data_IF_424268790462
#
_entry.id   IF_424268790462
#
_cell.length_a   1.000
_cell.length_b   1.000
_cell.length_c   1.000
_cell.angle_alpha   90.00
_cell.angle_beta   90.00
_cell.angle_gamma   90.00
#
_symmetry.space_group_name_H-M   'P 1'
#
loop_
_entity.id
_entity.type
_entity.pdbx_description
1 polymer ?
#
# COMPACT_ATOMS: atom_id res chain seq x y z
N UNK A 1 1.25 -45.29 32.24
CA UNK A 1 1.78 -43.90 32.60
C UNK A 1 3.17 -43.92 33.54
N UNK A 2 4.15 -44.40 33.25
CA UNK A 2 5.52 -44.32 34.24
C UNK A 2 5.47 -42.53 34.60
N UNK A 3 5.78 -42.60 36.21
CA UNK A 3 5.83 -41.23 36.87
C UNK A 3 7.03 -41.12 36.24
N UNK A 4 7.59 -39.87 35.63
CA UNK A 4 8.79 -39.02 35.73
C UNK A 4 9.08 -38.67 37.08
N UNK A 5 10.01 -39.37 37.63
CA UNK A 5 10.86 -38.55 38.81
C UNK A 5 11.76 -37.45 38.84
N UNK A 6 11.56 -35.97 38.75
CA UNK A 6 12.71 -35.38 38.89
C UNK A 6 13.44 -35.13 40.12
N UNK A 7 14.66 -35.47 39.77
CA UNK A 7 15.51 -34.77 41.19
C UNK A 7 16.29 -33.81 40.61
N UNK A 8 15.96 -33.24 41.87
CA UNK A 8 16.73 -31.72 41.30
C UNK A 8 18.06 -32.51 42.31
N UNK A 9 19.15 -32.53 41.43
CA UNK A 9 20.31 -32.56 41.41
C UNK A 9 21.31 -31.41 41.82
N UNK A 10 20.93 -30.19 42.26
CA UNK A 10 21.43 -28.85 42.58
C UNK A 10 22.08 -28.96 44.49
N UNK A 11 21.19 -29.78 44.99
CA UNK A 11 21.38 -30.02 46.32
C UNK A 11 22.26 -31.41 47.00
N UNK A 12 23.24 -31.79 45.53
CA UNK A 12 24.18 -32.65 45.95
C UNK A 12 25.97 -32.34 45.44
N UNK A 13 26.68 -31.92 46.35
CA UNK A 13 27.83 -31.41 46.62
C UNK A 13 28.48 -31.88 45.51
N UNK A 14 28.43 -32.99 45.00
CA UNK A 14 29.74 -33.80 43.81
C UNK A 14 29.15 -33.36 42.45
N UNK A 15 27.71 -32.56 42.49
CA UNK A 15 27.01 -32.56 40.95
C UNK A 15 27.17 -30.69 41.06
N UNK A 16 27.48 -29.80 42.04
CA UNK A 16 27.92 -28.82 41.78
C UNK A 16 29.26 -28.41 41.15
N UNK A 17 30.56 -29.30 41.64
CA UNK A 17 31.29 -29.42 41.30
C UNK A 17 31.27 -28.55 39.83
N UNK A 18 31.01 -30.46 39.38
CA UNK A 18 30.77 -30.80 37.96
C UNK A 18 30.06 -29.98 37.04
N UNK A 19 28.67 -29.25 37.58
CA UNK A 19 28.07 -27.99 36.72
C UNK A 19 28.67 -27.25 36.48
N UNK A 20 29.23 -26.49 37.68
CA UNK A 20 30.30 -25.08 37.77
C UNK A 20 31.21 -25.39 36.57
N UNK A 21 32.45 -26.90 36.63
CA UNK A 21 33.20 -26.63 35.49
C UNK A 21 32.39 -27.03 34.19
N UNK A 22 30.95 -27.17 33.97
CA UNK A 22 30.38 -27.25 32.66
C UNK A 22 30.39 -25.89 32.36
N UNK A 23 29.99 -25.04 33.02
CA UNK A 23 29.19 -23.96 32.80
C UNK A 23 30.80 -22.73 32.77
N UNK A 24 31.90 -23.15 32.92
CA UNK A 24 33.33 -21.89 32.76
C UNK A 24 33.52 -22.41 31.25
N UNK A 25 32.50 -23.67 30.70
CA UNK A 25 33.56 -23.56 29.22
C UNK A 25 32.16 -22.82 28.17
N UNK A 26 31.47 -22.15 28.91
CA UNK A 26 30.84 -21.19 27.80
C UNK A 26 30.77 -19.89 27.68
N UNK A 27 31.00 -19.85 26.60
CA UNK A 27 31.20 -17.85 26.29
C UNK A 27 29.93 -17.16 26.98
N UNK A 28 30.41 -16.14 27.40
CA UNK A 28 29.59 -15.07 27.96
C UNK A 28 28.35 -13.86 26.77
N UNK A 29 27.69 -14.93 26.40
CA UNK A 29 26.26 -14.87 26.31
C UNK A 29 24.89 -15.56 26.33
N UNK A 30 25.01 -15.54 27.68
CA UNK A 30 23.81 -16.11 28.07
C UNK A 30 22.54 -15.14 27.18
N UNK A 31 21.73 -15.37 26.60
CA UNK A 31 20.90 -14.83 26.25
C UNK A 31 19.90 -14.76 26.97
N UNK A 32 19.38 -13.80 27.38
CA UNK A 32 18.14 -13.60 28.79
C UNK A 32 16.77 -14.57 27.96
N UNK A 33 16.34 -15.68 28.67
CA UNK A 33 15.21 -15.93 29.14
C UNK A 33 13.94 -15.20 27.55
N UNK A 34 14.23 -13.60 27.71
CA UNK A 34 13.08 -12.81 27.56
C UNK A 34 14.13 -12.16 25.80
N UNK A 35 15.20 -12.28 25.90
CA UNK A 35 15.45 -12.03 24.40
C UNK A 35 15.02 -13.42 23.66
N UNK A 36 15.46 -14.18 23.91
CA UNK A 36 14.90 -15.94 23.23
C UNK A 36 13.48 -15.66 22.91
N UNK A 37 12.84 -15.05 23.67
CA UNK A 37 11.40 -15.48 23.35
C UNK A 37 10.75 -14.33 22.58
N UNK A 38 11.59 -12.93 22.65
CA UNK A 38 11.83 -12.01 21.54
C UNK A 38 11.94 -12.14 20.09
N UNK A 39 13.28 -13.30 20.10
CA UNK A 39 13.68 -13.60 19.04
C UNK A 39 12.57 -14.51 18.51
N UNK A 40 11.84 -15.75 19.04
CA UNK A 40 11.18 -16.53 18.58
C UNK A 40 9.94 -15.82 17.75
N UNK A 41 9.08 -15.17 18.66
CA UNK A 41 8.24 -13.96 18.20
C UNK A 41 8.56 -13.48 17.17
N UNK A 42 9.91 -12.94 16.75
CA UNK A 42 10.21 -12.44 15.58
C UNK A 42 10.19 -13.40 14.23
N UNK A 43 10.92 -14.46 14.82
CA UNK A 43 10.92 -15.56 13.62
C UNK A 43 9.43 -16.07 13.37
N UNK A 44 8.61 -16.09 14.23
CA UNK A 44 6.93 -16.61 13.88
C UNK A 44 6.48 -15.40 13.03
N UNK A 45 6.27 -14.66 13.07
CA UNK A 45 6.15 -12.85 12.25
C UNK A 45 6.39 -13.21 11.27
N UNK A 46 7.76 -13.50 10.81
CA UNK A 46 8.43 -12.82 10.01
C UNK A 46 8.32 -14.60 8.86
N UNK A 47 7.64 -15.49 9.21
CA UNK A 47 7.15 -16.90 9.28
C UNK A 47 5.83 -17.20 8.32
N UNK A 48 5.22 -15.84 9.17
CA UNK A 48 3.66 -16.09 9.01
C UNK A 48 3.68 -15.19 7.65
N UNK A 49 4.63 -14.11 7.72
CA UNK A 49 4.58 -13.08 6.74
C UNK A 49 4.70 -13.72 5.46
N UNK A 50 5.81 -14.66 5.33
CA UNK A 50 5.69 -15.08 4.22
C UNK A 50 5.55 -16.58 3.70
N UNK A 51 4.49 -16.98 4.52
CA UNK A 51 3.71 -17.82 4.05
C UNK A 51 2.81 -17.67 2.72
N UNK A 52 2.37 -16.55 2.35
CA UNK A 52 1.37 -15.77 1.38
C UNK A 52 2.44 -16.34 -0.21
N UNK A 53 3.92 -16.22 -0.04
CA UNK A 53 5.02 -16.61 -0.94
C UNK A 53 5.56 -18.00 -1.55
N UNK A 54 5.13 -18.04 -0.29
CA UNK A 54 5.29 -19.88 -0.41
C UNK A 54 4.72 -20.95 -1.66
N UNK A 55 5.18 -21.85 -2.00
CA UNK A 55 5.01 -22.64 -3.22
C UNK A 55 3.28 -23.69 -2.17
N UNK A 56 2.54 -23.50 -2.38
CA UNK A 56 1.26 -24.44 -2.18
C UNK A 56 1.69 -26.01 -2.54
N UNK A 57 2.31 -26.48 -1.55
CA UNK A 57 2.53 -28.10 -1.87
C UNK A 57 1.22 -28.81 -1.78
N UNK A 58 0.40 -29.30 -3.25
CA UNK A 58 -0.18 -30.20 -3.37
C UNK A 58 -0.88 -31.11 -1.72
N UNK A 59 -2.13 -31.19 -1.21
CA UNK A 59 -2.18 -32.15 -0.27
C UNK A 59 -1.39 -33.36 0.07
N UNK A 60 -1.72 -33.94 -1.07
CA UNK A 60 -1.07 -35.38 -1.18
C UNK A 60 0.61 -35.17 -1.19
N UNK A 61 1.23 -34.23 -1.35
CA UNK A 61 2.76 -33.98 -1.18
C UNK A 61 3.01 -33.78 0.01
N UNK A 62 2.23 -32.81 0.90
CA UNK A 62 2.31 -32.67 2.25
C UNK A 62 2.52 -34.38 3.15
N UNK A 63 1.66 -35.03 2.88
CA UNK A 63 0.92 -36.16 3.93
C UNK A 63 2.44 -37.44 2.86
N UNK A 64 3.36 -36.68 2.23
CA UNK A 64 4.61 -37.60 2.19
C UNK A 64 5.82 -36.78 2.80
N UNK A 65 6.05 -36.07 2.93
CA UNK A 65 6.74 -35.17 3.94
C UNK A 65 6.91 -36.16 5.07
N UNK A 66 7.74 -37.20 5.46
CA UNK A 66 8.38 -37.51 6.45
C UNK A 66 8.72 -36.18 7.49
N UNK A 67 8.71 -36.49 8.79
CA UNK A 67 9.42 -35.67 9.56
C UNK A 67 10.30 -35.57 9.74
N UNK A 68 10.77 -34.69 9.46
CA UNK A 68 12.85 -33.68 9.45
C UNK A 68 13.43 -34.66 11.03
N UNK A 69 13.86 -36.11 10.85
CA UNK A 69 14.86 -35.93 11.88
C UNK A 69 16.18 -35.27 11.94
N UNK A 70 16.21 -34.23 12.85
CA UNK A 70 17.06 -34.19 13.10
C UNK A 70 18.19 -33.97 14.10
N UNK A 71 18.82 -34.46 14.22
CA UNK A 71 19.97 -34.65 15.21
C UNK A 71 20.54 -33.32 16.52
N UNK A 72 19.92 -33.31 17.48
CA UNK A 72 20.66 -31.84 18.28
C UNK A 72 21.91 -31.03 17.93
N UNK A 73 22.97 -31.96 17.48
CA UNK A 73 23.90 -31.63 16.88
C UNK A 73 23.96 -30.88 15.37
N UNK A 74 23.01 -31.95 14.63
CA UNK A 74 22.79 -31.31 13.60
C UNK A 74 22.18 -29.19 13.54
N UNK A 75 20.99 -29.35 14.14
CA UNK A 75 20.90 -28.34 14.75
C UNK A 75 21.43 -26.84 15.10
N UNK A 76 21.99 -27.36 15.99
CA UNK A 76 23.66 -26.42 16.78
C UNK A 76 24.59 -26.28 15.84
N UNK A 77 24.83 -26.88 14.53
CA UNK A 77 25.27 -26.73 13.37
C UNK A 77 24.59 -26.02 12.46
N UNK A 78 23.75 -26.16 11.89
CA UNK A 78 23.15 -25.36 11.35
C UNK A 78 22.57 -23.66 11.86
N UNK A 79 22.70 -23.96 13.19
CA UNK A 79 22.23 -22.05 14.28
C UNK A 79 23.49 -21.62 13.75
N UNK A 80 24.71 -22.23 14.01
CA UNK A 80 26.58 -21.33 13.81
C UNK A 80 27.01 -21.07 12.46
N UNK A 81 26.05 -22.19 11.53
CA UNK A 81 26.45 -22.02 10.23
C UNK A 81 26.26 -20.65 9.21
N UNK A 82 25.43 -19.70 10.29
CA UNK A 82 24.38 -18.76 8.95
C UNK A 82 24.47 -17.53 10.16
N UNK A 83 24.62 -16.29 9.35
CA UNK A 83 24.47 -15.09 10.35
C UNK A 83 22.69 -15.08 9.93
N UNK A 84 22.39 -15.52 10.98
CA UNK A 84 20.77 -15.13 10.83
C UNK A 84 20.07 -13.80 11.13
N UNK A 85 20.58 -13.37 11.94
CA UNK A 85 20.93 -11.67 12.49
C UNK A 85 20.39 -10.84 10.81
N UNK A 86 21.62 -11.04 10.04
CA UNK A 86 21.68 -10.78 8.65
C UNK A 86 20.41 -11.18 7.69
N UNK A 87 20.23 -12.84 7.66
CA UNK A 87 18.96 -13.21 7.12
C UNK A 87 17.41 -12.64 7.35
N UNK A 88 17.28 -12.38 8.77
CA UNK A 88 16.41 -11.84 8.97
C UNK A 88 16.54 -10.21 8.32
N UNK A 89 17.32 -9.98 8.75
CA UNK A 89 17.66 -8.60 8.59
C UNK A 89 17.17 -7.85 6.74
N UNK A 90 17.43 -8.80 5.83
CA UNK A 90 17.61 -9.26 4.37
C UNK A 90 16.17 -8.93 4.35
N UNK A 91 15.53 -10.14 4.91
CA UNK A 91 14.18 -10.68 4.79
C UNK A 91 12.60 -9.49 4.50
N UNK A 92 13.05 -9.17 6.23
CA UNK A 92 12.31 -7.68 6.52
C UNK A 92 12.32 -6.72 5.81
N UNK A 93 13.71 -6.37 5.28
CA UNK A 93 13.56 -5.05 4.37
C UNK A 93 12.93 -5.61 3.48
N UNK A 94 13.02 -6.89 2.48
CA UNK A 94 12.51 -7.03 0.97
C UNK A 94 10.88 -7.13 1.61
N UNK A 95 10.48 -7.95 2.69
CA UNK A 95 9.29 -7.42 2.88
C UNK A 95 8.59 -6.22 2.86
N UNK A 96 9.15 -5.49 3.52
CA UNK A 96 9.18 -3.54 3.71
C UNK A 96 8.94 -3.02 2.01
N UNK A 97 10.06 -3.29 1.63
CA UNK A 97 10.06 -2.77 0.27
C UNK A 97 8.68 -3.38 -0.77
N UNK A 98 7.99 -4.74 -0.91
CA UNK A 98 7.31 -5.26 -1.18
C UNK A 98 6.12 -4.92 -0.90
N UNK A 99 5.71 -4.04 0.46
CA UNK A 99 4.50 -3.91 1.21
C UNK A 99 4.21 -2.44 0.54
N UNK A 100 5.37 -1.01 0.83
CA UNK A 100 5.61 -0.43 -0.19
C UNK A 100 5.20 -0.44 -1.68
N UNK A 101 5.66 -1.43 -2.24
CA UNK A 101 5.10 -1.26 -3.51
C UNK A 101 3.73 -1.83 -3.59
N UNK A 102 3.17 -2.28 -3.15
CA UNK A 102 1.79 -2.67 -2.99
C UNK A 102 1.07 -1.79 -2.83
N UNK A 103 0.99 -1.16 -2.05
CA UNK A 103 0.69 0.44 -1.76
C UNK A 103 0.48 1.05 -2.50
N UNK A 104 1.90 1.48 -3.05
CA UNK A 104 2.17 2.54 -4.12
C UNK A 104 0.83 1.82 -5.21
N UNK A 105 1.25 0.68 -5.72
CA UNK A 105 0.20 -0.11 -6.85
C UNK A 105 -0.82 0.35 -6.79
N UNK A 106 -1.96 0.31 -5.55
CA UNK A 106 -3.11 0.19 -5.20
C UNK A 106 -3.53 1.77 -5.01
N UNK A 107 -2.65 2.74 -5.04
CA UNK A 107 -2.43 4.07 -4.74
C UNK A 107 -3.11 4.24 -6.04
N UNK A 108 -2.27 4.07 -7.11
CA UNK A 108 -1.66 4.40 -8.71
C UNK A 108 -3.51 3.95 -9.20
N UNK A 109 -3.66 2.98 -8.93
CA UNK A 109 -5.01 1.91 -9.46
C UNK A 109 -5.56 3.09 -9.23
N UNK A 110 -6.53 3.66 -8.06
CA UNK A 110 -7.41 4.26 -7.33
C UNK A 110 -7.34 5.80 -8.29
N UNK A 111 -6.03 6.05 -8.18
CA UNK A 111 -5.86 7.11 -9.26
C UNK A 111 -6.01 7.19 -10.57
N UNK A 112 -6.47 6.49 -11.39
CA UNK A 112 -6.32 5.99 -12.44
C UNK A 112 -7.35 6.00 -12.62
N UNK A 113 -8.39 4.91 -11.64
CA UNK A 113 -9.98 5.08 -11.87
C UNK A 113 -10.33 6.38 -11.63
N UNK A 114 -10.04 7.58 -11.07
CA UNK A 114 -10.13 8.69 -10.33
C UNK A 114 -10.45 9.62 -11.89
N UNK A 115 -9.07 9.27 -12.41
CA UNK A 115 -8.70 9.94 -14.22
C UNK A 115 -9.39 9.38 -15.13
N UNK A 116 -9.69 7.88 -15.22
CA UNK A 116 -10.10 7.65 -16.15
C UNK A 116 -11.88 8.40 -17.00
N UNK A 117 -12.39 8.64 -16.47
CA UNK A 117 -13.83 10.01 -16.82
C UNK A 117 -13.23 10.71 -17.13
N UNK A 118 -11.92 11.42 -17.05
CA UNK A 118 -11.34 12.81 -17.03
C UNK A 118 -10.38 12.79 -18.19
N UNK A 119 -9.86 11.55 -19.03
CA UNK A 119 -9.02 11.35 -20.53
C UNK A 119 -9.52 12.24 -21.27
N UNK A 120 -10.42 12.28 -21.69
CA UNK A 120 -10.88 13.72 -23.39
C UNK A 120 -10.28 14.95 -22.62
N UNK A 121 -10.01 15.19 -21.69
CA UNK A 121 -9.81 16.64 -20.98
C UNK A 121 -8.96 17.10 -21.85
N UNK A 122 -8.51 17.92 -22.73
CA UNK A 122 -7.31 18.39 -23.32
C UNK A 122 -7.04 19.81 -22.94
N UNK A 123 -7.59 20.27 -21.47
CA UNK A 123 -6.85 21.15 -20.45
C UNK A 123 -6.59 21.04 -19.42
N UNK A 124 -5.65 21.53 -18.93
CA UNK A 124 -5.35 21.06 -17.12
C UNK A 124 -5.87 22.45 -16.70
N UNK A 125 -6.42 22.71 -15.25
CA UNK A 125 -6.47 23.57 -14.09
C UNK A 125 -5.56 24.65 -14.11
N UNK A 126 -3.70 24.27 -14.16
CA UNK A 126 -3.10 24.98 -14.35
C UNK A 126 -2.90 25.63 -15.57
N UNK A 127 -2.87 25.29 -16.88
CA UNK A 127 -2.79 25.40 -17.68
C UNK A 127 -4.61 26.57 -18.04
N UNK A 128 -5.65 26.73 -17.73
CA UNK A 128 -6.82 26.87 -17.69
C UNK A 128 -6.23 28.85 -16.86
N UNK A 129 -5.71 28.83 -15.64
CA UNK A 129 -4.85 29.73 -14.98
C UNK A 129 -4.36 30.68 -15.64
N UNK A 130 -3.52 30.24 -16.81
CA UNK A 130 -2.35 30.76 -17.32
C UNK A 130 -3.26 31.95 -18.42
N UNK A 131 -4.56 31.81 -18.75
CA UNK A 131 -5.13 32.79 -19.70
C UNK A 131 -5.68 34.55 -18.93
N UNK A 132 -5.08 35.26 -19.59
CA UNK A 132 -4.95 36.66 -19.45
C UNK A 132 -6.62 37.28 -19.86
N UNK A 133 -7.12 36.65 -20.85
CA UNK A 133 -8.52 37.26 -20.96
C UNK A 133 -9.68 36.93 -20.53
N UNK A 134 -9.66 35.40 -20.34
CA UNK A 134 -10.61 34.35 -20.32
C UNK A 134 -10.37 33.71 -19.18
N UNK A 135 -10.86 33.20 -18.31
CA UNK A 135 -10.76 32.18 -17.45
C UNK A 135 -11.61 30.61 -17.48
N UNK A 136 -11.33 29.74 -17.28
CA UNK A 136 -11.83 28.59 -17.09
C UNK A 136 -12.23 27.97 -15.78
N UNK A 137 -13.13 27.09 -15.81
CA UNK A 137 -13.45 26.32 -14.74
C UNK A 137 -13.40 24.76 -15.53
N UNK A 138 -12.86 24.01 -14.49
CA UNK A 138 -13.00 22.44 -14.88
C UNK A 138 -13.80 21.96 -13.06
N UNK A 139 -15.00 21.12 -13.45
CA UNK A 139 -15.30 20.58 -12.59
C UNK A 139 -16.76 19.25 -13.16
N UNK A 140 -17.34 18.82 -11.81
CA UNK A 140 -18.86 18.01 -12.05
C UNK A 140 -20.12 18.75 -11.83
N UNK A 141 -21.04 18.79 -12.70
CA UNK A 141 -22.46 18.81 -11.89
C UNK A 141 -23.52 17.66 -12.04
N UNK A 142 -24.27 17.23 -11.21
CA UNK A 142 -25.42 16.48 -10.83
C UNK A 142 -25.78 15.96 -12.05
N UNK A 143 -26.10 15.04 -12.82
CA UNK A 143 -27.47 14.77 -13.88
C UNK A 143 -28.66 14.84 -13.17
N UNK A 144 -29.10 16.17 -12.81
CA UNK A 144 -30.36 15.99 -12.06
C UNK A 144 -31.34 16.14 -13.93
N UNK A 145 -31.24 16.71 -14.70
CA UNK A 145 -31.43 17.23 -16.07
C UNK A 145 -31.10 17.96 -16.82
N UNK A 146 -30.86 16.81 -17.54
CA UNK A 146 -29.82 17.37 -18.90
C UNK A 146 -30.44 18.82 -19.45
N UNK A 147 -31.24 18.83 -20.05
CA UNK A 147 -31.73 19.64 -20.82
C UNK A 147 -32.06 21.28 -19.94
N UNK A 148 -31.95 21.09 -18.87
CA UNK A 148 -31.92 22.58 -18.61
C UNK A 148 -30.61 22.85 -17.92
N UNK A 149 -29.39 22.19 -17.75
CA UNK A 149 -28.31 22.76 -17.87
C UNK A 149 -27.82 23.07 -18.99
N UNK A 150 -27.85 22.62 -20.06
CA UNK A 150 -27.30 22.64 -21.24
C UNK A 150 -27.60 24.00 -22.03
N UNK A 151 -29.81 24.72 -21.48
CA UNK A 151 -30.30 25.54 -22.13
C UNK A 151 -30.03 27.01 -21.12
N UNK A 152 -29.38 26.43 -19.97
CA UNK A 152 -29.57 27.99 -18.82
C UNK A 152 -27.45 27.92 -19.41
N UNK A 153 -26.68 27.30 -19.20
CA UNK A 153 -25.19 27.48 -19.96
C UNK A 153 -25.26 27.81 -21.51
N UNK A 154 -25.70 27.39 -21.76
CA UNK A 154 -25.97 27.64 -23.70
C UNK A 154 -26.23 28.92 -23.92
N UNK A 155 -27.72 29.22 -22.89
CA UNK A 155 -27.94 30.93 -22.68
C UNK A 155 -27.45 32.23 -22.58
N UNK A 156 -26.33 31.85 -21.78
CA UNK A 156 -25.65 32.94 -21.04
C UNK A 156 -24.39 33.38 -21.82
N UNK A 157 -24.42 34.26 -22.48
CA UNK A 157 -23.58 35.46 -23.15
C UNK A 157 -22.31 35.33 -22.85
N UNK A 158 -21.89 35.24 -21.69
CA UNK A 158 -20.36 35.44 -21.17
C UNK A 158 -19.43 34.06 -20.70
N UNK A 159 -20.70 32.45 -20.96
CA UNK A 159 -20.01 31.40 -20.59
C UNK A 159 -20.28 30.77 -22.12
N UNK A 160 -18.96 29.96 -22.07
CA UNK A 160 -18.91 28.75 -23.35
C UNK A 160 -18.91 27.48 -22.00
N UNK A 161 -19.53 26.38 -22.83
CA UNK A 161 -19.54 25.00 -21.77
C UNK A 161 -19.08 24.11 -22.93
N UNK A 162 -17.95 22.86 -22.55
CA UNK A 162 -17.94 22.51 -23.31
C UNK A 162 -18.25 20.83 -21.79
N UNK A 163 -19.20 19.87 -22.75
CA UNK A 163 -18.87 18.74 -22.06
C UNK A 163 -17.87 17.45 -21.80
N UNK A 164 -17.16 17.24 -20.99
CA UNK A 164 -15.87 16.42 -21.31
C UNK A 164 -16.60 14.82 -20.74
N UNK A 165 -17.25 14.63 -20.18
CA UNK A 165 -18.12 13.34 -19.72
C UNK A 165 -19.42 13.52 -19.63
N UNK A 166 -20.27 12.43 -19.97
CA UNK A 166 -21.67 12.56 -18.85
C UNK A 166 -21.77 10.47 -18.27
N UNK A 167 -21.89 10.60 -16.73
CA UNK A 167 -22.23 9.41 -16.75
C UNK A 167 -23.51 9.41 -15.80
N UNK A 168 -24.93 8.52 -15.75
CA UNK A 168 -25.07 8.48 -14.08
C UNK A 168 -25.93 9.39 -13.37
N UNK A 169 -25.13 9.31 -12.81
CA UNK A 169 -24.40 10.93 -11.79
C UNK A 169 -24.24 11.91 -11.82
N UNK A 170 -23.24 12.16 -12.73
CA UNK A 170 -22.84 13.46 -13.38
C UNK A 170 -21.93 13.78 -14.17
N UNK A 171 -21.76 15.02 -14.84
CA UNK A 171 -21.56 15.70 -15.63
C UNK A 171 -20.56 16.13 -15.80
N UNK A 172 -19.15 15.95 -16.19
CA UNK A 172 -17.74 16.49 -16.47
C UNK A 172 -17.99 17.71 -17.63
N UNK A 173 -17.65 18.79 -17.39
CA UNK A 173 -17.79 20.02 -17.50
C UNK A 173 -16.58 20.76 -17.72
N UNK A 174 -16.09 21.59 -18.57
CA UNK A 174 -15.13 22.85 -18.97
C UNK A 174 -15.92 23.90 -19.23
N UNK A 175 -15.66 24.69 -18.45
CA UNK A 175 -16.55 26.13 -18.68
C UNK A 175 -15.33 27.13 -18.87
N UNK A 176 -15.60 27.58 -20.13
CA UNK A 176 -14.76 29.33 -20.15
C UNK A 176 -15.54 30.30 -20.12
N UNK A 177 -15.31 31.02 -19.41
CA UNK A 177 -15.71 32.40 -18.77
C UNK A 177 -14.79 34.00 -19.38
N UNK A 178 -15.32 35.26 -19.25
CA UNK A 178 -14.73 36.28 -19.50
C UNK A 178 -14.20 36.97 -18.16
N UNK A 179 -12.93 37.27 -18.44
CA UNK A 179 -11.92 37.92 -17.43
C UNK A 179 -13.15 38.91 -16.18
N UNK A 180 -13.22 38.95 -15.25
CA UNK A 180 -14.11 39.69 -14.55
C UNK A 180 -15.14 39.09 -13.93
N UNK A 181 -15.93 38.20 -15.03
CA UNK A 181 -17.14 37.49 -14.68
C UNK A 181 -17.31 36.22 -13.43
N UNK A 182 -15.78 35.99 -13.20
CA UNK A 182 -15.94 34.77 -12.14
C UNK A 182 -16.88 34.79 -11.23
N UNK A 183 -17.03 35.60 -10.20
CA UNK A 183 -18.00 35.57 -9.07
C UNK A 183 -19.61 35.71 -9.73
N UNK A 184 -20.04 36.18 -10.91
CA UNK A 184 -21.14 35.62 -11.31
C UNK A 184 -21.71 34.29 -11.92
N UNK A 185 -20.70 33.87 -12.50
CA UNK A 185 -20.57 32.85 -12.97
C UNK A 185 -20.35 31.42 -11.94
N UNK A 186 -19.88 31.99 -10.92
CA UNK A 186 -19.71 31.03 -9.57
C UNK A 186 -21.27 30.42 -8.85
N UNK A 187 -21.95 32.43 -8.94
CA UNK A 187 -23.41 31.77 -8.23
C UNK A 187 -24.05 31.10 -9.25
N UNK A 188 -24.47 31.62 -10.52
CA UNK A 188 -24.66 29.93 -11.41
C UNK A 188 -24.57 28.76 -11.04
N UNK A 189 -23.57 28.60 -11.11
CA UNK A 189 -22.50 27.09 -11.23
C UNK A 189 -23.03 26.47 -9.99
N UNK A 190 -23.11 27.52 -8.65
CA UNK A 190 -23.24 27.13 -7.12
C UNK A 190 -25.20 26.52 -7.13
N UNK A 191 -25.93 27.00 -8.17
CA UNK A 191 -27.57 26.66 -8.17
C UNK A 191 -27.15 25.35 -8.44
N UNK A 192 -26.42 24.85 -9.46
CA UNK A 192 -26.66 23.48 -10.00
C UNK A 192 -25.96 22.59 -9.64
N UNK A 193 -25.17 22.89 -8.07
CA UNK A 193 -24.19 21.89 -7.50
C UNK A 193 -22.68 21.70 -7.96
N UNK A 194 -22.25 22.70 -8.87
CA UNK A 194 -20.44 21.87 -9.23
C UNK A 194 -19.89 22.05 -8.55
N UNK A 195 -19.17 20.83 -8.97
CA UNK A 195 -17.86 20.79 -7.92
C UNK A 195 -16.81 20.86 -8.86
N UNK A 196 -15.87 21.74 -8.27
CA UNK A 196 -14.63 22.00 -9.13
C UNK A 196 -13.61 20.59 -8.95
N UNK A 197 -12.90 20.36 -9.98
CA UNK A 197 -11.86 19.15 -10.45
C UNK A 197 -10.72 19.53 -9.74
N UNK A 198 -10.32 18.58 -8.43
CA UNK A 198 -9.32 18.94 -7.76
C UNK A 198 -8.09 18.27 -8.46
N UNK A 199 -7.54 18.72 -9.36
CA UNK A 199 -6.11 18.31 -10.11
C UNK A 199 -4.62 19.10 -9.87
N UNK A 200 -3.77 18.21 -9.43
CA UNK A 200 -2.99 18.88 -8.84
C UNK A 200 -1.65 18.80 -9.67
N UNK A 201 -1.82 18.15 -10.85
CA UNK A 201 -0.84 17.47 -11.96
C UNK A 201 -0.54 18.82 -13.18
N UNK A 202 0.47 19.04 -13.75
CA UNK A 202 0.75 19.63 -14.91
C UNK A 202 0.63 19.29 -16.38
N UNK A 203 0.81 17.77 -16.57
CA UNK A 203 0.62 16.96 -17.44
C UNK A 203 -1.28 16.77 -17.42
N UNK A 204 -1.60 16.22 -19.02
CA UNK A 204 -3.33 15.85 -18.95
C UNK A 204 -3.79 14.76 -18.35
N UNK A 205 -4.70 14.80 -18.16
CA UNK A 205 -5.21 13.29 -17.53
C UNK A 205 -5.42 11.94 -18.22
N UNK A 206 -4.96 12.11 -19.27
CA UNK A 206 -4.72 10.91 -20.15
C UNK A 206 -3.25 10.67 -20.24
N UNK A 207 -2.18 11.75 -19.96
CA UNK A 207 -0.48 11.64 -20.28
C UNK A 207 -0.31 11.37 -18.43
N UNK A 208 -0.99 11.36 -17.62
CA UNK A 208 -0.78 10.88 -16.48
C UNK A 208 -1.62 9.44 -16.16
N UNK A 209 -2.44 9.11 -16.66
CA UNK A 209 -3.36 7.89 -16.76
C UNK A 209 -1.98 6.84 -17.52
N UNK A 210 -1.60 7.00 -18.61
CA UNK A 210 -0.41 5.91 -19.23
C UNK A 210 0.57 6.09 -18.17
N UNK A 211 1.47 7.26 -17.54
CA UNK A 211 2.72 6.82 -16.30
C UNK A 211 1.94 6.03 -15.06
N UNK A 212 0.56 6.22 -14.79
CA UNK A 212 0.10 5.46 -13.87
C UNK A 212 0.25 3.81 -14.01
N UNK A 213 -0.22 3.87 -15.05
CA UNK A 213 -0.41 2.80 -15.94
C UNK A 213 0.82 1.52 -16.37
N UNK A 214 1.71 2.08 -16.69
CA UNK A 214 3.49 2.13 -16.86
C UNK A 214 4.12 1.56 -15.31
N UNK A 215 3.70 2.10 -14.72
CA UNK A 215 3.99 2.03 -13.71
C UNK A 215 3.83 1.02 -12.61
N UNK A 216 2.28 0.51 -12.71
CA UNK A 216 1.43 -0.76 -12.47
C UNK A 216 2.19 -2.47 -13.06
N UNK A 217 2.85 -1.89 -14.34
CA UNK A 217 3.31 -3.02 -14.95
C UNK A 217 4.68 -3.47 -14.57
#
# INVERSE_FOLDING_TARGET
LESVQIHDLRQEEDWQAAFEQALVGRPDQELSQQDLLSRQEKLERLIAELEPFMPKKKLLESLKDEPLELSFAALEQAGKARDEEALLEGISKQLKVLQEAKTQIEADCLEVAALEKWEPLELTPQAAAAFSHLGALIGTIPNTDDDALRLTLGAHPDLKFQEVFTDDTEHGVLIFYKAGTLEEVRKVLKEYGFKPFEYAHAELPAERIDQLKANIR
#
